data_IF_299337358366
#
_entry.id   IF_299337358366
#
_cell.length_a   1.000
_cell.length_b   1.000
_cell.length_c   1.000
_cell.angle_alpha   90.00
_cell.angle_beta   90.00
_cell.angle_gamma   90.00
#
_symmetry.space_group_name_H-M   'P 1'
#
loop_
_entity.id
_entity.type
_entity.pdbx_description
1 polymer ?
#
# COMPACT_ATOMS: atom_id res chain seq x y z
N UNK A 1 53.65 6.27 -14.05
CA UNK A 1 53.98 6.64 -15.44
C UNK A 1 53.40 5.79 -16.36
N UNK A 2 52.28 6.93 -16.92
CA UNK A 2 51.57 6.19 -18.24
C UNK A 2 50.07 7.03 -18.08
N UNK A 3 50.98 8.59 -18.99
CA UNK A 3 49.76 8.97 -20.24
C UNK A 3 48.71 8.95 -20.39
N UNK A 4 47.78 9.92 -20.28
CA UNK A 4 47.79 10.68 -21.33
C UNK A 4 46.91 10.72 -22.00
N UNK A 5 45.69 10.94 -21.97
CA UNK A 5 44.72 11.90 -22.97
C UNK A 5 43.77 12.61 -22.64
N UNK A 6 43.74 14.34 -23.11
CA UNK A 6 42.66 14.72 -22.66
C UNK A 6 42.10 15.81 -24.36
N UNK A 7 40.96 15.84 -24.15
CA UNK A 7 41.09 16.64 -25.20
C UNK A 7 39.18 15.85 -25.43
N UNK A 8 38.12 16.90 -26.27
CA UNK A 8 37.71 18.26 -26.44
C UNK A 8 36.28 18.08 -26.34
N UNK A 9 36.20 19.90 -26.16
CA UNK A 9 35.95 20.84 -26.68
C UNK A 9 34.35 20.56 -27.51
N UNK A 10 33.31 21.21 -27.36
CA UNK A 10 32.24 21.81 -28.10
C UNK A 10 31.44 22.44 -27.10
N UNK A 11 32.02 24.33 -27.81
CA UNK A 11 31.16 25.18 -27.26
C UNK A 11 30.18 25.58 -28.65
N UNK A 12 28.89 25.69 -28.64
CA UNK A 12 27.82 25.79 -29.58
C UNK A 12 26.96 26.77 -28.73
N UNK A 13 26.79 27.99 -28.84
CA UNK A 13 26.06 29.27 -28.20
C UNK A 13 24.53 29.03 -29.38
N UNK A 14 23.64 29.05 -29.21
CA UNK A 14 22.44 29.77 -30.01
C UNK A 14 21.31 30.38 -29.33
N UNK A 15 21.85 32.15 -28.74
CA UNK A 15 20.64 33.16 -28.62
C UNK A 15 19.89 33.05 -29.98
N UNK A 16 18.81 32.87 -29.65
CA UNK A 16 17.60 33.90 -30.16
C UNK A 16 16.80 34.10 -29.72
N UNK A 17 16.51 35.61 -29.93
CA UNK A 17 15.71 36.48 -29.69
C UNK A 17 14.59 37.25 -31.15
N UNK A 18 13.46 36.14 -30.63
CA UNK A 18 12.05 36.17 -32.02
C UNK A 18 11.23 36.75 -31.53
N UNK A 19 10.98 38.19 -31.74
CA UNK A 19 9.35 38.22 -31.89
C UNK A 19 8.11 37.79 -31.37
N UNK A 20 7.63 38.87 -30.58
CA UNK A 20 6.10 38.88 -30.64
C UNK A 20 5.16 38.76 -31.07
N UNK A 21 4.46 37.75 -31.38
CA UNK A 21 2.96 37.81 -31.79
C UNK A 21 2.26 37.62 -31.24
N UNK A 22 0.91 38.42 -30.81
CA UNK A 22 -0.21 38.74 -30.17
C UNK A 22 -1.34 37.94 -31.24
N UNK A 23 -1.55 37.00 -29.90
CA UNK A 23 -3.26 36.20 -30.75
C UNK A 23 -3.71 35.24 -29.58
N UNK A 24 -4.73 36.18 -28.92
CA UNK A 24 -5.23 35.91 -28.19
C UNK A 24 -5.77 34.75 -28.29
N UNK A 25 -6.07 33.40 -27.74
CA UNK A 25 -7.73 32.75 -27.67
C UNK A 25 -8.38 33.45 -26.73
N UNK A 26 -8.91 34.19 -27.59
CA UNK A 26 -10.80 34.14 -26.18
C UNK A 26 -11.26 32.74 -26.13
N UNK A 27 -10.33 31.89 -25.49
CA UNK A 27 -10.81 30.19 -24.94
C UNK A 27 -11.91 30.60 -24.08
N UNK A 28 -13.14 30.70 -23.93
CA UNK A 28 -14.55 30.69 -22.79
C UNK A 28 -13.83 29.48 -22.34
N UNK A 29 -13.32 29.51 -20.84
CA UNK A 29 -13.52 27.81 -20.02
C UNK A 29 -14.56 26.86 -20.37
N UNK A 30 -14.66 26.52 -21.42
CA UNK A 30 -15.80 25.10 -21.82
C UNK A 30 -16.30 24.99 -20.02
N UNK A 31 -17.67 24.76 -20.37
CA UNK A 31 -18.10 24.28 -18.51
C UNK A 31 -17.72 22.70 -18.95
N UNK A 32 -16.29 22.32 -18.70
CA UNK A 32 -16.41 21.10 -18.38
C UNK A 32 -16.86 20.50 -17.67
N UNK A 33 -18.29 19.61 -17.72
CA UNK A 33 -18.79 18.97 -16.67
C UNK A 33 -17.49 17.38 -16.19
N UNK A 34 -16.73 18.00 -14.86
CA UNK A 34 -15.33 17.77 -14.45
C UNK A 34 -16.57 16.53 -13.46
N UNK A 35 -17.21 15.71 -14.18
CA UNK A 35 -17.32 14.17 -12.94
C UNK A 35 -16.47 14.54 -11.85
N UNK A 36 -16.66 13.48 -11.19
CA UNK A 36 -16.17 13.04 -9.66
C UNK A 36 -14.66 12.82 -10.12
N UNK A 37 -14.32 11.83 -11.29
CA UNK A 37 -12.95 11.57 -11.21
C UNK A 37 -12.06 13.01 -12.00
N UNK A 38 -12.63 13.81 -12.77
CA UNK A 38 -11.91 15.26 -12.68
C UNK A 38 -11.48 15.91 -11.50
N UNK A 39 -12.29 16.06 -10.70
CA UNK A 39 -12.11 16.84 -9.90
C UNK A 39 -10.90 15.85 -9.17
N UNK A 40 -11.35 14.54 -8.80
CA UNK A 40 -10.59 13.56 -7.89
C UNK A 40 -8.90 13.61 -8.18
N UNK A 41 -8.84 13.83 -10.06
CA UNK A 41 -7.60 14.01 -10.36
C UNK A 41 -6.86 15.29 -10.37
N UNK A 42 -7.67 16.76 -10.66
CA UNK A 42 -7.02 17.62 -9.77
C UNK A 42 -6.32 17.71 -8.21
N UNK A 43 -7.48 17.30 -7.44
CA UNK A 43 -6.92 17.30 -6.24
C UNK A 43 -6.09 16.44 -5.76
N UNK A 44 -5.50 15.67 -6.44
CA UNK A 44 -4.25 14.97 -6.33
C UNK A 44 -3.20 15.06 -6.62
N UNK A 45 -3.12 16.64 -7.70
CA UNK A 45 -2.21 17.14 -7.62
C UNK A 45 -1.75 18.10 -6.89
N UNK A 46 -2.22 18.92 -6.15
CA UNK A 46 -2.50 20.11 -5.45
C UNK A 46 -1.13 19.06 -4.15
N UNK A 47 -0.80 20.27 -3.55
CA UNK A 47 -0.11 19.27 -2.34
C UNK A 47 -0.84 18.83 -1.36
N UNK A 48 0.07 18.55 0.09
CA UNK A 48 -0.60 17.69 0.77
C UNK A 48 -1.95 19.16 1.91
N UNK A 49 -1.55 19.88 2.29
CA UNK A 49 -2.14 20.96 2.55
C UNK A 49 -3.11 21.64 2.10
N UNK A 50 -2.55 22.03 0.44
CA UNK A 50 -3.70 22.48 -0.04
C UNK A 50 -4.43 21.49 -0.83
N UNK A 51 -4.70 19.95 -0.48
CA UNK A 51 -5.44 18.99 -0.98
C UNK A 51 -6.40 19.05 -0.38
N UNK A 52 -5.91 19.38 1.38
CA UNK A 52 -6.88 19.24 2.17
C UNK A 52 -7.89 20.51 2.89
N UNK A 53 -7.38 21.70 2.64
CA UNK A 53 -8.21 22.74 1.87
C UNK A 53 -8.90 22.42 0.94
N UNK A 54 -8.74 22.54 -0.42
CA UNK A 54 -9.49 21.52 -1.12
C UNK A 54 -10.59 20.87 -0.87
N UNK A 55 -9.99 19.50 -0.44
CA UNK A 55 -11.73 19.03 0.10
C UNK A 55 -12.50 19.41 0.84
N UNK A 56 -11.83 20.44 1.82
CA UNK A 56 -12.61 20.76 3.14
C UNK A 56 -13.71 22.22 2.11
N UNK A 57 -13.37 22.92 1.39
CA UNK A 57 -14.02 23.59 0.99
C UNK A 57 -15.26 23.24 -0.14
N UNK A 58 -15.62 22.15 -0.33
CA UNK A 58 -16.38 21.13 -1.08
C UNK A 58 -17.47 21.25 -0.46
N UNK A 59 -18.91 20.95 -0.71
CA UNK A 59 -20.17 20.83 0.00
C UNK A 59 -19.63 19.35 -0.16
N UNK A 60 -20.61 19.16 1.33
CA UNK A 60 -20.61 17.62 2.00
C UNK A 60 -21.10 16.78 0.87
N UNK A 61 -22.13 17.18 0.29
CA UNK A 61 -22.98 15.68 -0.64
C UNK A 61 -21.63 15.73 -1.44
N UNK A 62 -20.89 16.61 -2.33
CA UNK A 62 -19.77 16.29 -3.32
C UNK A 62 -18.81 15.78 -2.65
N UNK A 63 -18.34 16.07 -0.93
CA UNK A 63 -17.55 15.15 0.01
C UNK A 63 -17.56 13.66 -0.18
N UNK A 64 -18.88 13.31 0.23
CA UNK A 64 -19.13 12.44 0.46
C UNK A 64 -19.41 10.84 -1.09
N UNK A 65 -19.27 11.74 -2.13
CA UNK A 65 -19.36 11.22 -3.39
C UNK A 65 -18.02 11.23 -3.79
N UNK A 66 -17.26 12.34 -3.43
CA UNK A 66 -15.84 11.87 -3.79
C UNK A 66 -15.16 10.73 -3.06
N UNK A 67 -15.37 10.69 -1.69
CA UNK A 67 -14.60 10.04 -1.10
C UNK A 67 -15.25 8.49 -1.33
N UNK A 68 -16.26 8.19 -1.73
CA UNK A 68 -16.86 6.96 -1.98
C UNK A 68 -16.68 6.82 -3.87
N UNK A 69 -16.11 7.75 -4.52
CA UNK A 69 -15.62 7.55 -6.05
C UNK A 69 -14.06 7.49 -5.52
N UNK A 70 -13.16 7.93 -4.26
CA UNK A 70 -12.04 7.27 -4.32
C UNK A 70 -11.62 6.49 -3.90
N UNK A 71 -12.94 5.30 -3.25
CA UNK A 71 -13.14 4.34 -2.26
C UNK A 71 -13.09 3.15 -3.98
N UNK A 72 -13.86 3.35 -5.02
CA UNK A 72 -14.56 2.79 -5.85
C UNK A 72 -13.26 2.69 -7.07
N UNK A 73 -12.81 4.04 -7.11
CA UNK A 73 -11.87 4.19 -8.26
C UNK A 73 -10.08 3.88 -7.78
N UNK A 74 -10.38 2.98 -6.84
CA UNK A 74 -9.58 2.09 -6.32
C UNK A 74 -9.79 0.70 -6.97
N UNK A 75 -9.01 1.03 -8.13
CA UNK A 75 -9.47 -0.31 -9.32
C UNK A 75 -9.44 -1.56 -8.06
N UNK A 76 -10.84 -2.36 -8.37
CA UNK A 76 -11.01 -3.46 -7.48
C UNK A 76 -9.66 -4.26 -7.17
N UNK A 77 -9.24 -4.17 -6.32
CA UNK A 77 -7.96 -5.43 -5.80
C UNK A 77 -8.75 -6.82 -6.60
N UNK A 78 -7.81 -7.32 -7.40
CA UNK A 78 -7.88 -8.56 -8.02
C UNK A 78 -8.12 -9.68 -6.28
N UNK A 79 -9.46 -10.23 -6.41
CA UNK A 79 -9.82 -10.94 -5.43
C UNK A 79 -9.19 -11.27 -4.49
N UNK A 80 -8.56 -10.86 -3.05
CA UNK A 80 -7.34 -11.05 -2.26
C UNK A 80 -6.57 -10.03 -1.36
N UNK A 81 -5.49 -10.10 -0.89
CA UNK A 81 -4.91 -9.42 -0.15
C UNK A 81 -4.33 -7.87 -0.50
N UNK A 82 -4.40 -6.81 -0.12
CA UNK A 82 -3.90 -5.64 -0.94
C UNK A 82 -2.61 -5.92 -0.82
N UNK A 83 -1.26 -7.00 0.17
CA UNK A 83 -0.42 -7.35 -0.54
C UNK A 83 -0.16 -8.04 -1.93
N UNK A 84 -1.10 -8.75 -2.20
CA UNK A 84 -1.20 -10.09 -3.73
C UNK A 84 -1.09 -8.91 -4.51
N UNK A 85 -2.09 -7.77 -4.45
CA UNK A 85 -2.18 -7.03 -5.51
C UNK A 85 -0.60 -5.78 -5.51
N UNK A 86 0.26 -5.42 -4.62
CA UNK A 86 1.40 -5.38 -4.84
C UNK A 86 2.50 -5.92 -5.05
N UNK A 87 2.66 -7.05 -4.99
CA UNK A 87 3.09 -8.22 -5.43
C UNK A 87 3.10 -8.30 -7.03
N UNK A 88 1.57 -8.40 -7.29
CA UNK A 88 1.75 -8.43 -8.71
C UNK A 88 2.20 -7.20 -9.55
N UNK A 89 2.54 -5.78 -9.06
CA UNK A 89 2.67 -4.98 -9.68
C UNK A 89 4.45 -4.53 -9.31
N UNK A 90 4.93 -5.40 -8.65
CA UNK A 90 6.35 -4.92 -8.38
C UNK A 90 7.38 -5.58 -9.61
N UNK A 91 6.89 -6.19 -10.76
CA UNK A 91 7.86 -6.35 -12.01
C UNK A 91 8.09 -4.62 -12.43
N UNK A 92 6.67 -3.89 -12.52
CA UNK A 92 6.38 -2.63 -13.31
C UNK A 92 6.93 -1.69 -12.17
N UNK A 93 7.14 -2.13 -10.99
CA UNK A 93 7.60 -0.59 -9.57
C UNK A 93 9.07 -1.05 -9.98
N UNK A 94 9.42 -2.08 -9.82
CA UNK A 94 11.03 -2.47 -9.51
C UNK A 94 11.79 -1.65 -10.37
N UNK A 95 11.83 -1.33 -11.83
CA UNK A 95 13.00 -0.54 -12.52
C UNK A 95 12.39 0.98 -12.30
N UNK A 96 11.48 1.15 -11.63
CA UNK A 96 11.30 2.89 -11.63
C UNK A 96 11.64 2.92 -9.88
N UNK A 97 11.94 2.17 -9.38
CA UNK A 97 12.31 2.66 -7.77
C UNK A 97 13.87 2.84 -7.38
N UNK A 98 14.18 3.45 -6.50
CA UNK A 98 15.63 3.94 -6.53
C UNK A 98 16.14 2.65 -5.75
N UNK A 99 17.81 2.55 -5.45
CA UNK A 99 18.25 1.33 -5.65
C UNK A 99 17.94 0.56 -4.01
N UNK A 100 18.14 1.85 -3.43
CA UNK A 100 18.00 1.38 -1.54
C UNK A 100 16.02 1.02 -1.38
N UNK A 101 15.01 1.25 -1.70
CA UNK A 101 13.74 0.88 -2.18
C UNK A 101 13.62 0.00 -2.80
N UNK A 102 14.45 -0.45 -3.90
CA UNK A 102 14.36 -1.67 -4.71
C UNK A 102 14.91 -3.16 -3.48
N UNK A 103 15.88 -2.64 -2.89
CA UNK A 103 16.33 -3.57 -2.01
C UNK A 103 15.87 -3.77 -0.48
N UNK A 104 14.87 -2.89 0.11
CA UNK A 104 14.00 -2.85 0.60
C UNK A 104 12.58 -3.74 0.45
N UNK A 105 12.11 -3.51 -0.58
CA UNK A 105 11.08 -4.47 -1.52
C UNK A 105 11.63 -5.93 -1.59
N UNK A 106 12.71 -6.11 -2.53
CA UNK A 106 13.18 -7.31 -2.75
C UNK A 106 13.23 -8.27 -1.17
N UNK A 107 13.88 -7.65 -0.51
CA UNK A 107 14.04 -8.17 0.82
C UNK A 107 12.72 -8.54 1.65
N UNK A 108 12.13 -7.38 1.67
CA UNK A 108 10.36 -7.95 2.32
C UNK A 108 9.64 -9.12 1.10
N UNK A 109 10.08 -9.37 0.28
CA UNK A 109 9.41 -9.95 -0.17
C UNK A 109 10.08 -11.95 -0.67
N UNK A 110 11.39 -11.53 -0.06
CA UNK A 110 12.33 -12.55 0.28
C UNK A 110 11.97 -13.34 2.17
N UNK A 111 11.46 -12.22 2.84
CA UNK A 111 11.06 -12.79 4.28
C UNK A 111 9.78 -13.30 3.95
N UNK A 112 8.75 -12.50 2.99
CA UNK A 112 7.55 -13.31 3.44
C UNK A 112 7.43 -14.54 2.53
N UNK A 113 8.29 -14.99 1.74
CA UNK A 113 8.26 -16.18 0.74
C UNK A 113 8.82 -17.03 2.06
N UNK A 114 9.93 -17.10 2.72
CA UNK A 114 10.52 -17.75 3.42
C UNK A 114 9.19 -18.38 4.80
N UNK A 115 8.34 -17.49 5.08
CA UNK A 115 7.29 -17.50 5.98
C UNK A 115 6.18 -18.42 5.62
N UNK A 116 6.19 -17.92 4.21
CA UNK A 116 4.85 -18.73 3.28
C UNK A 116 5.84 -20.66 3.11
N UNK A 117 7.12 -20.44 2.96
CA UNK A 117 7.77 -22.22 2.89
C UNK A 117 7.52 -22.27 4.40
N UNK A 118 8.08 -21.61 5.54
CA UNK A 118 8.18 -22.43 6.90
C UNK A 118 6.51 -22.88 7.22
N UNK A 119 5.48 -21.92 6.38
CA UNK A 119 4.26 -22.45 7.06
C UNK A 119 3.67 -23.48 6.63
N UNK A 120 3.90 -23.99 4.62
CA UNK A 120 3.96 -25.36 4.30
C UNK A 120 4.50 -26.06 4.25
N UNK A 121 5.64 -25.96 5.58
CA UNK A 121 6.53 -26.90 6.07
C UNK A 121 6.26 -27.39 7.54
N UNK A 122 5.05 -26.55 8.25
CA UNK A 122 4.51 -26.70 9.59
C UNK A 122 3.56 -28.12 9.50
N UNK A 123 3.71 -29.09 10.67
CA UNK A 123 4.01 -30.32 11.01
C UNK A 123 1.98 -30.04 11.93
N UNK A 124 1.40 -29.06 12.21
CA UNK A 124 0.28 -28.71 12.90
C UNK A 124 -0.17 -27.64 12.90
N UNK A 125 -1.44 -27.53 12.76
CA UNK A 125 -2.07 -25.93 13.20
C UNK A 125 -2.03 -24.97 14.16
N UNK A 126 -1.27 -25.52 15.30
CA UNK A 126 -0.63 -24.81 16.36
C UNK A 126 0.64 -24.21 15.59
N UNK A 127 1.70 -24.76 15.21
CA UNK A 127 2.70 -24.39 14.83
C UNK A 127 2.51 -22.97 13.20
N UNK A 128 1.35 -23.27 12.92
CA UNK A 128 1.17 -22.11 11.64
C UNK A 128 0.20 -21.48 12.75
N UNK A 129 -0.78 -21.07 13.43
CA UNK A 129 -0.61 -20.97 14.43
C UNK A 129 0.32 -19.71 14.99
N UNK A 130 1.00 -19.94 15.50
CA UNK A 130 2.60 -19.23 16.11
C UNK A 130 3.51 -18.81 14.88
N UNK A 131 3.79 -19.25 13.76
CA UNK A 131 4.06 -18.77 12.63
C UNK A 131 3.32 -17.19 12.61
N UNK A 132 1.81 -17.53 12.22
CA UNK A 132 1.21 -16.17 11.71
C UNK A 132 0.81 -15.20 12.94
N UNK A 133 1.13 -14.94 14.37
CA UNK A 133 0.95 -14.36 15.00
C UNK A 133 2.82 -13.72 15.08
N UNK A 134 3.93 -14.35 14.63
CA UNK A 134 4.25 -13.18 14.65
C UNK A 134 5.07 -12.65 12.99
N UNK A 135 4.45 -12.45 11.99
CA UNK A 135 3.89 -11.61 11.05
C UNK A 135 3.32 -10.31 11.22
N UNK A 136 3.38 -9.17 10.53
CA UNK A 136 1.95 -8.28 10.79
C UNK A 136 0.63 -8.20 9.82
N UNK A 137 -0.44 -7.68 10.62
CA UNK A 137 -1.91 -7.98 9.84
C UNK A 137 -1.81 -8.11 8.28
N UNK A 138 -0.89 -7.46 7.51
CA UNK A 138 -1.05 -7.57 6.33
C UNK A 138 -1.02 -8.65 5.36
N UNK A 139 0.19 -8.98 5.93
CA UNK A 139 0.98 -10.83 5.75
C UNK A 139 0.15 -11.38 5.94
N UNK A 140 -0.14 -11.46 7.66
CA UNK A 140 -0.67 -12.52 7.92
C UNK A 140 -2.14 -13.35 7.13
N UNK A 141 -2.92 -12.06 6.48
CA UNK A 141 -4.18 -12.16 5.58
C UNK A 141 -3.48 -12.64 4.12
N UNK A 142 -2.28 -12.06 3.91
CA UNK A 142 -1.95 -12.88 2.30
C UNK A 142 -1.68 -14.35 2.55
N UNK A 143 -0.92 -14.39 3.82
CA UNK A 143 -0.42 -15.86 4.34
C UNK A 143 -1.20 -16.96 4.11
N UNK A 144 -2.53 -16.53 4.62
CA UNK A 144 -3.74 -17.12 4.81
C UNK A 144 -5.10 -17.54 3.94
N UNK A 145 -4.53 -16.28 2.64
CA UNK A 145 -5.12 -16.69 1.46
C UNK A 145 -4.54 -17.54 0.30
N UNK A 146 -3.65 -18.04 0.82
CA UNK A 146 -2.16 -18.83 0.19
C UNK A 146 -2.73 -20.56 0.51
N UNK A 147 -2.91 -20.43 1.90
CA UNK A 147 -3.48 -21.65 2.41
C UNK A 147 -5.04 -22.75 1.73
N UNK A 148 -4.69 -24.10 2.09
CA UNK A 148 -5.63 -24.89 1.27
C UNK A 148 -6.74 -24.59 2.22
N UNK A 149 -8.14 -24.22 1.56
CA UNK A 149 -9.82 -23.92 2.57
C UNK A 149 -9.80 -25.08 3.60
N UNK A 150 -9.13 -26.39 3.60
CA UNK A 150 -9.09 -27.32 5.24
C UNK A 150 -8.73 -27.00 5.99
N UNK A 151 -7.21 -26.26 5.26
CA UNK A 151 -6.08 -25.65 6.74
C UNK A 151 -6.58 -24.30 7.49
N UNK A 152 -6.99 -23.47 6.61
CA UNK A 152 -8.02 -21.99 7.23
C UNK A 152 -9.09 -22.59 8.49
N UNK A 153 -10.15 -23.63 7.92
CA UNK A 153 -10.88 -23.84 8.62
C UNK A 153 -9.94 -24.52 10.08
N UNK A 154 -9.28 -25.75 9.94
CA UNK A 154 -8.74 -26.17 10.83
C UNK A 154 -8.26 -25.23 11.82
N UNK A 155 -7.22 -24.10 11.20
CA UNK A 155 -6.95 -22.99 11.78
C UNK A 155 -7.83 -22.45 12.73
N UNK A 156 -9.16 -21.62 12.31
CA UNK A 156 -10.31 -21.46 12.87
C UNK A 156 -10.65 -21.57 14.12
N UNK A 157 -11.02 -23.11 13.77
CA UNK A 157 -11.33 -24.13 14.62
C UNK A 157 -10.42 -23.64 15.79
N UNK A 158 -8.72 -24.03 15.63
CA UNK A 158 -7.88 -24.19 16.68
C UNK A 158 -8.38 -22.53 17.51
N UNK A 159 -7.46 -21.40 17.13
CA UNK A 159 -8.30 -20.15 17.41
C UNK A 159 -8.93 -20.26 18.09
N UNK A 160 -10.12 -20.33 18.27
CA UNK A 160 -11.58 -20.69 18.67
C UNK A 160 -11.79 -20.86 19.50
N UNK A 161 -10.66 -22.85 19.57
CA UNK A 161 -10.56 -23.63 20.84
C UNK A 161 -9.84 -23.39 21.80
N UNK A 162 -8.59 -22.33 21.18
CA UNK A 162 -7.53 -21.67 22.25
C UNK A 162 -8.20 -20.48 22.81
N UNK A 163 -9.17 -19.79 22.37
CA UNK A 163 -9.75 -18.35 22.86
C UNK A 163 -10.50 -18.79 24.04
N UNK A 164 -11.67 -19.67 24.34
CA UNK A 164 -12.42 -20.62 24.95
C UNK A 164 -11.45 -21.09 25.76
N UNK A 165 -10.05 -22.08 26.12
CA UNK A 165 -9.82 -22.19 26.70
C UNK A 165 -9.10 -20.92 27.54
N UNK A 166 -8.39 -20.14 27.08
CA UNK A 166 -7.89 -18.66 27.88
C UNK A 166 -9.35 -17.96 28.66
N UNK A 167 -10.28 -18.08 28.30
CA UNK A 167 -11.39 -17.19 28.61
C UNK A 167 -11.59 -17.62 30.03
N UNK A 168 -11.41 -19.46 29.83
CA UNK A 168 -11.84 -20.62 30.77
C UNK A 168 -10.58 -20.15 32.09
N UNK A 169 -9.47 -19.97 31.94
CA UNK A 169 -8.14 -19.29 32.87
C UNK A 169 -8.42 -18.20 33.22
N UNK A 170 -9.03 -17.04 32.83
CA UNK A 170 -8.73 -15.63 32.92
C UNK A 170 -9.46 -15.80 34.59
N UNK A 171 -10.73 -15.92 35.20
CA UNK A 171 -11.52 -15.96 36.85
C UNK A 171 -10.40 -16.39 37.38
N UNK A 172 -9.07 -16.95 37.09
CA UNK A 172 -8.50 -16.99 38.78
C UNK A 172 -7.34 -15.51 39.20
N UNK A 173 -7.19 -14.99 38.33
CA UNK A 173 -6.27 -13.98 38.13
C UNK A 173 -6.99 -12.53 38.56
N UNK A 174 -8.59 -12.42 38.90
CA UNK A 174 -8.92 -11.20 39.31
C UNK A 174 -9.16 -11.42 41.39
N UNK A 175 -8.79 -12.61 41.54
CA UNK A 175 -9.57 -13.26 42.74
C UNK A 175 -8.56 -13.24 43.98
N UNK A 176 -7.28 -13.00 43.84
CA UNK A 176 -5.87 -12.76 44.39
C UNK A 176 -5.64 -11.21 45.04
N UNK A 177 -6.17 -10.31 44.82
CA UNK A 177 -6.29 -9.43 45.24
C UNK A 177 -7.02 -8.62 46.76
N UNK A 178 -7.62 -9.55 47.07
CA UNK A 178 -8.53 -9.26 48.29
C UNK A 178 -8.29 -9.26 49.20
N UNK A 179 -7.46 -10.41 50.18
CA UNK A 179 -7.45 -10.57 51.56
C UNK A 179 -5.89 -10.21 51.72
N UNK A 180 -5.89 -8.48 51.75
CA UNK A 180 -4.97 -7.83 52.77
C UNK A 180 -5.24 -6.83 53.63
N UNK A 181 -6.69 -7.26 54.90
CA UNK A 181 -6.94 -6.22 54.98
C UNK A 181 -7.18 -6.89 56.85
#
# INVERSE_FOLDING_TARGET
AADAEPGRQSAGGQDGPGAEAAGGPTGSPAPLCDGLEGLAARIRTLEPAARRAAVAALPEAKRRALAQHLRAGREEPPEGSRLRALLARLPKLLPAARLDERRALLEGVRGLHARHCELLAAPDVATVASILRGVNPQQRQALLETLPEGTQEALREYLLRERTAQAARAPERLGACGQSA
#
